data_IF_329682011595
#
_entry.id   IF_329682011595
#
_cell.length_a   1.000
_cell.length_b   1.000
_cell.length_c   1.000
_cell.angle_alpha   90.00
_cell.angle_beta   90.00
_cell.angle_gamma   90.00
#
_symmetry.space_group_name_H-M   'P 1'
#
loop_
_entity.id
_entity.type
_entity.pdbx_description
1 polymer ?
#
# COMPACT_ATOMS: atom_id res chain seq x y z
N UNK A 1 -59.30 -58.06 20.26
CA UNK A 1 -57.90 -58.76 19.67
C UNK A 1 -56.78 -58.42 20.64
N UNK A 2 -56.52 -59.53 21.01
CA UNK A 2 -56.09 -60.55 20.83
C UNK A 2 -54.44 -60.53 20.28
N UNK A 3 -53.49 -61.12 21.33
CA UNK A 3 -53.60 -62.00 22.56
C UNK A 3 -51.75 -61.96 22.70
N UNK A 4 -51.59 -61.94 24.43
CA UNK A 4 -50.46 -62.59 24.78
C UNK A 4 -49.19 -62.64 24.33
N UNK A 5 -47.95 -62.40 25.20
CA UNK A 5 -47.80 -62.74 26.48
C UNK A 5 -47.19 -62.64 27.30
N UNK A 6 -46.33 -62.13 28.28
CA UNK A 6 -46.37 -62.51 29.21
C UNK A 6 -44.63 -62.96 29.74
N UNK A 7 -43.72 -63.15 30.65
CA UNK A 7 -43.56 -62.70 31.87
C UNK A 7 -43.11 -62.60 32.53
N UNK A 8 -41.83 -61.14 33.56
CA UNK A 8 -42.23 -61.01 34.85
C UNK A 8 -41.79 -62.36 35.42
N UNK A 9 -41.39 -61.48 36.92
CA UNK A 9 -40.43 -62.39 38.06
C UNK A 9 -38.66 -62.85 37.86
N UNK A 10 -38.64 -61.76 38.56
CA UNK A 10 -38.15 -61.43 40.30
C UNK A 10 -37.87 -62.49 41.11
N UNK A 11 -36.51 -61.96 42.24
CA UNK A 11 -36.38 -62.78 43.00
C UNK A 11 -35.53 -63.39 43.62
N UNK A 12 -34.46 -63.28 43.79
CA UNK A 12 -33.30 -64.12 45.22
C UNK A 12 -33.43 -64.92 45.67
N UNK A 13 -32.39 -65.89 45.45
CA UNK A 13 -31.64 -67.49 46.02
C UNK A 13 -30.40 -66.78 46.84
N UNK A 14 -30.57 -66.66 47.71
CA UNK A 14 -29.22 -67.40 48.96
C UNK A 14 -28.95 -68.60 49.10
N UNK A 15 -27.90 -69.28 48.93
CA UNK A 15 -27.41 -70.28 49.66
C UNK A 15 -25.96 -70.31 50.26
N UNK A 16 -25.97 -70.87 50.97
CA UNK A 16 -24.72 -71.06 51.83
C UNK A 16 -23.84 -72.36 52.02
N UNK A 17 -22.76 -72.63 52.08
CA UNK A 17 -22.45 -73.46 52.75
C UNK A 17 -21.74 -74.90 52.09
N UNK A 18 -20.43 -75.47 52.04
CA UNK A 18 -19.27 -75.58 53.25
C UNK A 18 -17.67 -75.39 52.31
N UNK A 19 -16.57 -75.46 53.51
CA UNK A 19 -15.63 -75.53 53.58
C UNK A 19 -14.61 -76.59 52.66
N UNK A 20 -13.91 -76.40 52.03
CA UNK A 20 -12.66 -76.70 52.49
C UNK A 20 -11.17 -76.05 52.40
N UNK A 21 -10.35 -75.66 53.37
CA UNK A 21 -9.32 -75.34 53.17
C UNK A 21 -8.10 -75.65 51.67
N UNK A 22 -7.31 -74.79 51.17
CA UNK A 22 -5.86 -74.96 51.01
C UNK A 22 -5.16 -74.23 49.94
N UNK A 23 -4.16 -73.23 50.79
CA UNK A 23 -3.11 -72.25 50.42
C UNK A 23 -2.32 -72.65 49.27
N UNK A 24 -1.96 -71.79 48.47
CA UNK A 24 -1.00 -71.43 47.72
C UNK A 24 -1.21 -70.84 46.77
N UNK A 25 -0.71 -69.09 46.54
CA UNK A 25 0.38 -68.56 45.78
C UNK A 25 -0.27 -68.85 44.18
N UNK A 26 -1.13 -67.40 43.84
CA UNK A 26 -0.93 -66.83 42.61
C UNK A 26 -1.54 -65.97 42.78
N UNK A 27 -1.70 -64.79 43.28
CA UNK A 27 -1.95 -63.61 43.97
C UNK A 27 -1.53 -61.92 43.18
N UNK A 28 -0.57 -62.58 42.37
CA UNK A 28 0.68 -61.10 42.34
C UNK A 28 0.88 -61.03 40.99
N UNK A 29 0.13 -61.98 39.93
CA UNK A 29 0.30 -61.28 37.92
C UNK A 29 -0.82 -60.10 37.72
N UNK A 30 -2.03 -60.86 38.17
CA UNK A 30 -3.27 -60.28 37.61
C UNK A 30 -3.74 -59.19 38.12
N UNK A 31 -3.18 -58.14 39.49
CA UNK A 31 -3.01 -56.76 40.42
C UNK A 31 -2.35 -56.16 39.33
N UNK A 32 -1.09 -56.59 38.52
CA UNK A 32 0.15 -55.55 38.14
C UNK A 32 -0.62 -55.10 36.99
N UNK A 33 -1.63 -56.36 35.52
CA UNK A 33 -1.62 -55.87 34.87
C UNK A 33 -3.08 -54.80 34.68
N UNK A 34 -3.65 -55.18 35.67
CA UNK A 34 -4.95 -54.41 35.88
C UNK A 34 -4.25 -52.82 36.07
N UNK A 35 -3.44 -52.64 36.87
CA UNK A 35 -2.97 -51.64 37.64
C UNK A 35 -2.31 -50.97 36.05
N UNK A 36 -1.79 -51.60 34.98
CA UNK A 36 -0.83 -50.50 34.22
C UNK A 36 -1.72 -50.36 33.42
N UNK A 37 -3.33 -51.62 32.81
CA UNK A 37 -4.22 -50.63 32.12
C UNK A 37 -4.86 -49.60 32.25
N UNK A 38 -5.40 -49.54 34.03
CA UNK A 38 -5.48 -48.52 35.03
C UNK A 38 -4.59 -46.62 34.46
N UNK A 39 -3.07 -47.29 34.37
CA UNK A 39 -2.44 -46.42 33.92
C UNK A 39 -2.13 -46.22 32.68
N UNK A 40 -2.67 -46.75 31.88
CA UNK A 40 -2.54 -46.18 30.49
C UNK A 40 -4.16 -45.69 29.90
N UNK A 41 -4.77 -45.74 30.66
CA UNK A 41 -6.50 -45.61 30.17
C UNK A 41 -6.13 -43.85 31.00
N UNK A 42 -5.78 -43.69 32.43
CA UNK A 42 -5.34 -42.75 33.21
C UNK A 42 -4.60 -41.48 31.77
N UNK A 43 -3.42 -41.64 31.30
CA UNK A 43 -3.01 -41.39 30.50
C UNK A 43 -3.66 -40.50 29.01
N UNK A 44 -4.38 -41.69 28.50
CA UNK A 44 -5.02 -41.22 27.33
C UNK A 44 -5.66 -39.87 27.88
N UNK A 45 -7.30 -40.34 28.93
CA UNK A 45 -8.18 -39.37 29.34
C UNK A 45 -7.16 -38.14 29.75
N UNK A 46 -5.97 -38.48 30.51
CA UNK A 46 -5.73 -36.91 30.46
C UNK A 46 -4.74 -35.89 29.39
N UNK A 47 -4.24 -36.69 28.72
CA UNK A 47 -4.23 -36.31 27.34
C UNK A 47 -5.44 -35.44 26.64
N UNK A 48 -6.70 -36.70 26.81
CA UNK A 48 -8.02 -35.32 26.07
C UNK A 48 -7.93 -34.32 26.77
N UNK A 49 -7.94 -34.84 28.18
CA UNK A 49 -8.67 -33.43 28.84
C UNK A 49 -7.76 -32.31 28.63
N UNK A 50 -6.41 -32.35 28.89
CA UNK A 50 -5.62 -31.37 28.68
C UNK A 50 -6.12 -30.80 27.36
N UNK A 51 -6.06 -31.23 26.52
CA UNK A 51 -6.35 -30.48 24.66
C UNK A 51 -7.72 -30.23 25.10
N UNK A 52 -8.64 -30.26 26.02
CA UNK A 52 -10.10 -29.57 25.64
C UNK A 52 -10.11 -28.87 27.12
N UNK A 53 -8.59 -28.39 27.90
CA UNK A 53 -9.26 -27.50 29.35
C UNK A 53 -9.32 -27.82 30.10
N UNK A 54 -9.98 -29.41 30.47
CA UNK A 54 -10.32 -29.43 31.53
C UNK A 54 -10.00 -29.84 32.53
N UNK A 55 -10.01 -29.67 34.24
CA UNK A 55 -9.15 -29.84 35.37
C UNK A 55 -8.91 -31.09 35.04
N UNK A 56 -7.71 -31.56 36.06
CA UNK A 56 -7.35 -33.45 35.43
C UNK A 56 -7.95 -33.97 36.29
N UNK A 57 -7.95 -35.60 36.31
CA UNK A 57 -8.39 -36.79 37.52
C UNK A 57 -7.18 -36.69 37.85
N UNK A 58 -7.79 -36.35 39.44
CA UNK A 58 -6.68 -36.94 40.58
C UNK A 58 -6.80 -38.18 41.26
N UNK A 59 -8.14 -39.21 41.21
CA UNK A 59 -8.27 -40.41 41.76
C UNK A 59 -9.13 -41.25 40.79
N UNK A 60 -8.87 -42.30 40.47
CA UNK A 60 -9.68 -43.55 39.47
C UNK A 60 -10.38 -44.00 40.34
N UNK A 61 -10.38 -43.48 41.98
CA UNK A 61 -10.91 -44.73 43.26
C UNK A 61 -12.26 -43.93 43.50
N UNK A 62 -12.95 -43.25 42.51
CA UNK A 62 -14.19 -42.55 43.14
C UNK A 62 -14.80 -42.30 41.10
N UNK A 63 -15.52 -43.56 40.97
CA UNK A 63 -16.37 -43.56 39.66
C UNK A 63 -17.57 -42.60 39.61
N UNK A 64 -18.06 -41.79 40.13
CA UNK A 64 -19.04 -40.74 40.17
C UNK A 64 -18.60 -39.93 39.80
N UNK A 65 -17.51 -39.28 40.82
CA UNK A 65 -16.69 -38.06 40.27
C UNK A 65 -16.18 -38.34 38.41
N UNK A 66 -15.68 -38.82 38.27
CA UNK A 66 -15.15 -39.66 36.76
C UNK A 66 -16.11 -39.39 35.62
N UNK A 67 -17.55 -40.22 36.14
CA UNK A 67 -18.35 -40.17 35.26
C UNK A 67 -18.82 -39.01 34.98
N UNK A 68 -19.39 -38.15 36.14
CA UNK A 68 -19.72 -36.53 36.01
C UNK A 68 -18.40 -35.78 35.04
N UNK A 69 -17.26 -35.75 35.52
CA UNK A 69 -16.41 -34.92 34.52
C UNK A 69 -16.31 -35.36 33.03
N UNK A 70 -16.36 -36.98 32.75
CA UNK A 70 -16.73 -37.65 31.19
C UNK A 70 -17.91 -37.05 30.97
N UNK A 71 -19.08 -37.28 31.46
CA UNK A 71 -20.31 -36.39 30.95
C UNK A 71 -20.29 -34.61 30.50
N UNK A 72 -19.65 -34.08 31.54
CA UNK A 72 -18.87 -32.53 31.05
C UNK A 72 -18.44 -32.62 30.32
N UNK A 73 -17.04 -33.62 29.88
CA UNK A 73 -16.53 -33.47 28.16
C UNK A 73 -17.62 -33.92 27.30
N UNK A 74 -18.21 -34.74 27.45
CA UNK A 74 -19.28 -35.63 25.99
C UNK A 74 -19.86 -34.18 25.97
N UNK A 75 -20.54 -33.46 26.98
CA UNK A 75 -21.86 -32.55 26.13
C UNK A 75 -20.86 -31.01 26.31
N UNK A 76 -19.83 -30.87 26.50
CA UNK A 76 -19.13 -29.77 25.82
C UNK A 76 -18.47 -30.01 24.31
N UNK A 77 -18.31 -31.75 24.01
CA UNK A 77 -17.95 -31.85 22.76
C UNK A 77 -18.83 -32.01 21.83
N UNK A 78 -20.22 -32.10 22.40
CA UNK A 78 -21.43 -32.22 21.44
C UNK A 78 -21.96 -31.25 21.41
N UNK A 79 -21.57 -29.90 22.70
CA UNK A 79 -21.93 -28.71 21.92
C UNK A 79 -21.28 -28.22 20.61
N UNK A 80 -19.92 -28.35 21.04
CA UNK A 80 -18.95 -27.99 19.64
C UNK A 80 -18.93 -28.64 18.42
N UNK A 81 -19.47 -29.87 18.27
CA UNK A 81 -20.00 -30.80 17.38
C UNK A 81 -21.52 -30.08 17.15
N UNK A 82 -21.96 -29.32 17.78
CA UNK A 82 -23.58 -28.92 17.06
C UNK A 82 -23.31 -27.56 16.36
N UNK A 83 -22.03 -26.21 17.31
CA UNK A 83 -21.93 -25.38 16.74
C UNK A 83 -20.81 -25.83 15.22
N UNK A 84 -20.60 -26.77 15.00
CA UNK A 84 -19.76 -26.33 14.01
C UNK A 84 -20.76 -27.49 12.53
N UNK A 85 -21.61 -28.21 13.45
CA UNK A 85 -23.13 -28.43 12.16
C UNK A 85 -23.79 -27.30 11.83
N UNK A 86 -24.21 -26.12 12.62
CA UNK A 86 -24.39 -24.84 12.64
C UNK A 86 -23.85 -24.09 11.38
N UNK A 87 -22.40 -24.14 12.00
CA UNK A 87 -22.13 -23.63 10.91
C UNK A 87 -21.81 -24.05 9.55
N UNK A 88 -21.77 -25.31 9.18
CA UNK A 88 -22.18 -25.66 7.92
C UNK A 88 -23.20 -25.65 7.59
N UNK A 89 -24.70 -25.45 8.25
CA UNK A 89 -25.58 -25.08 7.80
C UNK A 89 -26.45 -24.05 7.43
N UNK A 90 -25.45 -22.81 8.38
CA UNK A 90 -26.04 -21.62 7.95
C UNK A 90 -24.56 -21.35 6.58
N UNK A 91 -24.49 -22.19 5.65
CA UNK A 91 -23.61 -22.53 4.45
C UNK A 91 -24.13 -22.70 3.74
N UNK A 92 -25.09 -23.73 3.89
CA UNK A 92 -26.04 -24.42 3.11
C UNK A 92 -27.66 -23.50 2.58
N UNK A 93 -28.12 -22.41 3.68
CA UNK A 93 -29.58 -22.46 3.68
C UNK A 93 -29.40 -20.87 3.51
N UNK A 94 -29.16 -20.46 1.82
CA UNK A 94 -28.93 -19.04 1.73
C UNK A 94 -29.91 -19.01 0.18
N UNK A 95 -30.72 -18.57 -0.12
CA UNK A 95 -31.28 -19.19 -1.53
C UNK A 95 -30.93 -19.04 -2.62
N UNK A 96 -31.67 -19.70 -3.68
CA UNK A 96 -30.81 -20.42 -4.93
C UNK A 96 -30.34 -18.85 -5.96
N UNK A 97 -30.20 -18.05 -5.71
CA UNK A 97 -30.04 -16.63 -6.89
C UNK A 97 -29.17 -15.76 -6.62
N UNK A 98 -27.87 -16.35 -7.12
CA UNK A 98 -26.55 -15.53 -7.06
C UNK A 98 -25.08 -16.13 -6.70
N UNK A 99 -25.00 -17.18 -7.79
CA UNK A 99 -24.20 -17.82 -7.60
C UNK A 99 -22.57 -16.88 -7.13
N UNK A 100 -22.12 -17.17 -6.06
CA UNK A 100 -20.94 -16.75 -5.42
C UNK A 100 -19.97 -17.23 -6.11
N UNK A 101 -19.27 -16.80 -7.59
CA UNK A 101 -18.02 -17.55 -8.10
C UNK A 101 -16.48 -17.56 -7.17
N UNK A 102 -16.70 -18.10 -5.73
CA UNK A 102 -15.29 -18.09 -4.80
C UNK A 102 -14.68 -18.68 -5.74
N UNK A 103 -13.47 -17.74 -5.83
CA UNK A 103 -12.25 -17.98 -6.57
C UNK A 103 -11.65 -19.59 -5.81
N UNK A 104 -11.06 -20.37 -6.16
CA UNK A 104 -10.41 -21.51 -5.55
C UNK A 104 -8.86 -20.72 -5.00
N UNK A 105 -8.31 -21.84 -4.26
CA UNK A 105 -7.15 -21.18 -3.77
C UNK A 105 -6.62 -21.26 -4.34
N UNK A 106 -6.05 -22.46 -5.36
CA UNK A 106 -5.04 -22.24 -6.20
C UNK A 106 -5.50 -20.96 -7.09
N UNK A 107 -6.58 -20.44 -7.59
CA UNK A 107 -6.46 -19.11 -8.95
C UNK A 107 -6.28 -17.93 -7.67
N UNK A 108 -6.84 -17.77 -6.64
CA UNK A 108 -6.30 -17.17 -5.39
C UNK A 108 -4.81 -16.72 -5.20
N UNK A 109 -3.63 -17.81 -5.17
CA UNK A 109 -2.55 -18.43 -5.22
C UNK A 109 -1.71 -17.83 -6.73
N UNK A 110 -2.20 -18.14 -7.71
CA UNK A 110 -1.97 -17.41 -8.81
C UNK A 110 -2.11 -16.09 -9.50
N UNK A 111 -2.85 -15.62 -8.97
CA UNK A 111 -3.30 -13.92 -8.91
C UNK A 111 -2.27 -12.96 -7.81
N UNK A 112 -2.02 -13.37 -7.19
CA UNK A 112 -1.22 -12.88 -5.89
C UNK A 112 0.55 -13.05 -6.30
N UNK A 113 0.68 -14.26 -7.11
CA UNK A 113 2.15 -14.29 -7.25
C UNK A 113 2.03 -13.63 -8.72
N UNK A 114 1.25 -13.40 -9.74
CA UNK A 114 1.18 -12.33 -10.94
C UNK A 114 1.29 -11.35 -10.32
N UNK A 115 0.49 -10.90 -9.31
CA UNK A 115 0.47 -9.53 -8.51
C UNK A 115 2.30 -9.08 -8.21
N UNK A 116 3.50 -10.27 -7.41
CA UNK A 116 4.58 -10.20 -6.95
C UNK A 116 5.33 -9.94 -8.03
N UNK A 117 5.04 -11.03 -9.31
CA UNK A 117 5.73 -10.96 -10.36
C UNK A 117 6.00 -9.45 -11.19
N UNK A 118 4.53 -9.01 -11.08
CA UNK A 118 4.44 -7.41 -11.66
C UNK A 118 5.28 -6.56 -11.23
N UNK A 119 5.14 -6.39 -9.77
CA UNK A 119 5.91 -5.48 -8.74
C UNK A 119 7.12 -5.85 -8.95
N UNK A 120 8.09 -6.43 -8.99
CA UNK A 120 9.69 -6.64 -9.31
C UNK A 120 9.79 -5.82 -10.99
N UNK A 121 9.29 -6.40 -11.76
CA UNK A 121 9.45 -5.66 -13.30
C UNK A 121 9.13 -4.36 -13.58
N UNK A 122 8.23 -4.04 -12.83
CA UNK A 122 7.95 -2.80 -12.89
C UNK A 122 8.46 -1.46 -12.41
N UNK A 123 8.32 -0.37 -12.82
CA UNK A 123 9.13 1.08 -12.48
C UNK A 123 8.27 2.04 -10.80
N UNK A 124 9.19 2.24 -9.97
CA UNK A 124 8.80 2.82 -9.13
C UNK A 124 7.48 3.52 -8.77
N UNK A 125 7.11 4.22 -9.50
CA UNK A 125 5.37 4.89 -9.74
C UNK A 125 4.98 3.53 -9.45
N UNK A 126 4.60 2.41 -10.36
CA UNK A 126 3.54 1.42 -10.63
C UNK A 126 3.98 0.44 -9.50
N UNK A 127 5.08 -0.17 -9.20
CA UNK A 127 4.95 -0.61 -7.60
C UNK A 127 4.27 0.25 -6.40
N UNK A 128 4.64 1.70 -6.26
CA UNK A 128 3.81 2.00 -5.58
C UNK A 128 2.07 1.77 -5.44
N UNK A 129 1.68 1.75 -7.30
CA UNK A 129 0.86 1.61 -7.47
C UNK A 129 0.02 0.34 -7.01
N UNK A 130 1.16 -0.32 -7.11
CA UNK A 130 0.64 -1.81 -7.41
C UNK A 130 0.54 -2.52 -5.47
N UNK A 131 1.01 -1.83 -4.52
CA UNK A 131 0.95 -2.20 -3.39
C UNK A 131 -0.09 -1.67 -2.52
N UNK A 132 -1.38 -0.34 -3.57
CA UNK A 132 -2.60 -0.01 -3.02
C UNK A 132 -3.69 -1.09 -3.10
N UNK A 133 -3.35 -2.36 -3.88
CA UNK A 133 -4.01 -3.32 -3.84
C UNK A 133 -4.25 -4.16 -2.67
N UNK A 134 -2.94 -3.98 -2.02
CA UNK A 134 -3.18 -5.20 -0.57
C UNK A 134 -4.43 -4.52 0.37
N UNK A 135 -4.63 -5.19 0.99
CA UNK A 135 -5.98 -5.48 1.36
C UNK A 135 -5.66 -4.57 2.77
N UNK A 136 -6.99 -4.09 3.30
CA UNK A 136 -6.80 -2.79 4.24
C UNK A 136 -6.50 -2.86 5.47
N UNK A 137 -6.26 -4.29 6.37
CA UNK A 137 -5.71 -5.22 7.16
C UNK A 137 -4.57 -5.12 7.71
N UNK A 138 -3.92 -4.85 6.22
CA UNK A 138 -2.38 -4.99 5.92
C UNK A 138 -1.29 -3.83 6.76
N UNK A 139 -1.02 -3.92 7.45
CA UNK A 139 0.05 -2.60 8.07
C UNK A 139 1.02 -2.61 7.00
N UNK A 140 1.76 -1.11 7.00
CA UNK A 140 2.96 -1.25 6.62
C UNK A 140 4.42 -2.03 6.87
N UNK A 141 4.69 -2.82 7.68
CA UNK A 141 5.16 -4.22 8.12
C UNK A 141 5.14 -5.36 7.40
N UNK A 142 3.41 -6.07 7.37
CA UNK A 142 3.23 -6.75 6.87
C UNK A 142 3.35 -6.62 4.86
N UNK A 143 3.11 -5.42 4.15
CA UNK A 143 3.17 -5.26 3.09
C UNK A 143 4.88 -5.13 3.01
N UNK A 144 5.78 -4.67 3.43
CA UNK A 144 6.83 -4.84 3.49
C UNK A 144 7.83 -6.53 3.07
N UNK A 145 7.42 -7.40 4.26
CA UNK A 145 7.47 -8.66 4.13
C UNK A 145 7.01 -9.04 2.88
N UNK A 146 5.92 -8.92 2.61
CA UNK A 146 5.21 -10.11 1.37
C UNK A 146 5.57 -9.33 -0.10
N UNK A 147 5.62 -8.39 -0.30
CA UNK A 147 6.41 -7.89 -1.15
C UNK A 147 7.76 -7.24 -1.38
N UNK A 148 8.41 -7.60 -0.64
CA UNK A 148 9.71 -6.85 -0.51
C UNK A 148 10.61 -5.91 -0.62
N UNK A 149 9.02 -4.71 -0.40
CA UNK A 149 9.38 -3.27 -0.75
C UNK A 149 9.87 -2.75 0.74
N UNK A 150 10.46 -1.48 -0.08
CA UNK A 150 11.35 -0.54 1.00
C UNK A 150 10.01 -0.11 2.05
N UNK A 151 10.01 0.36 3.01
CA UNK A 151 9.60 1.02 4.14
C UNK A 151 8.84 2.10 3.71
N UNK A 152 9.26 2.68 2.87
CA UNK A 152 9.04 4.38 2.26
C UNK A 152 7.85 3.92 1.39
N UNK A 153 7.78 3.09 0.07
CA UNK A 153 6.58 2.54 -0.97
C UNK A 153 5.67 2.07 0.08
N UNK A 154 5.78 1.06 0.86
CA UNK A 154 4.81 0.50 1.60
C UNK A 154 3.70 1.90 2.68
N UNK A 155 4.46 2.77 3.02
CA UNK A 155 3.86 4.04 3.82
C UNK A 155 3.42 4.89 2.59
N UNK A 156 4.04 5.11 1.50
CA UNK A 156 3.25 6.02 0.51
C UNK A 156 2.22 5.22 0.03
N UNK A 157 2.21 3.81 -0.17
CA UNK A 157 1.38 3.06 -0.86
C UNK A 157 -0.22 3.31 -0.04
N UNK A 158 0.00 2.74 1.53
CA UNK A 158 -1.16 3.18 2.26
C UNK A 158 -1.47 4.56 2.22
N UNK A 159 -1.14 5.47 2.18
CA UNK A 159 -1.36 6.94 1.88
C UNK A 159 -2.29 7.10 0.92
N UNK A 160 -1.59 7.28 -0.56
CA UNK A 160 -2.67 6.94 -1.65
C UNK A 160 -3.52 6.28 -1.53
N UNK A 161 -3.51 5.18 -1.18
CA UNK A 161 -5.09 3.95 -1.11
C UNK A 161 -5.94 5.05 0.03
N UNK A 162 -5.83 5.58 1.17
CA UNK A 162 -6.59 6.05 2.10
C UNK A 162 -6.58 7.19 1.28
N UNK A 163 -6.44 8.22 0.74
CA UNK A 163 -6.63 9.50 0.15
C UNK A 163 -7.35 9.30 -1.32
N UNK A 164 -7.00 8.33 -2.34
CA UNK A 164 -7.23 7.95 -3.63
C UNK A 164 -8.22 6.44 -4.00
N UNK A 165 -7.91 6.02 -3.22
CA UNK A 165 -8.61 4.65 -3.22
C UNK A 165 -7.32 3.49 -3.83
N UNK A 166 -8.14 2.43 -4.39
CA UNK A 166 -7.27 1.21 -4.98
C UNK A 166 -6.93 1.29 -6.39
N UNK A 167 -5.25 1.24 -6.82
CA UNK A 167 -4.78 1.12 -7.78
C UNK A 167 -4.38 2.85 -8.22
N UNK A 168 -4.74 3.96 -7.31
CA UNK A 168 -4.77 4.84 -7.40
C UNK A 168 -3.26 5.46 -7.92
N UNK A 169 -3.06 6.35 -8.94
CA UNK A 169 -1.33 6.50 -9.67
C UNK A 169 -0.83 7.63 -8.61
N UNK A 170 0.50 7.43 -7.75
CA UNK A 170 0.98 8.07 -7.29
C UNK A 170 1.33 9.49 -8.20
N UNK A 171 0.71 10.61 -8.01
CA UNK A 171 0.86 11.76 -8.06
C UNK A 171 2.69 12.43 -8.04
N UNK A 172 3.00 12.52 -9.16
CA UNK A 172 4.20 13.00 -9.70
C UNK A 172 4.30 14.13 -8.58
N UNK A 173 4.78 13.99 -7.25
CA UNK A 173 5.42 14.70 -6.30
C UNK A 173 6.69 15.75 -6.65
N UNK A 174 7.02 15.54 -7.63
CA UNK A 174 7.88 15.98 -8.88
C UNK A 174 7.94 15.89 -10.25
N UNK A 175 6.35 16.39 -10.49
CA UNK A 175 6.04 16.84 -11.49
C UNK A 175 6.00 18.27 -11.11
N UNK A 176 6.57 18.91 -12.06
CA UNK A 176 6.51 20.19 -12.07
C UNK A 176 4.67 20.68 -11.80
N UNK A 177 4.34 21.02 -10.68
CA UNK A 177 3.13 21.65 -10.84
C UNK A 177 3.15 22.84 -11.84
N UNK A 178 2.30 22.43 -12.69
CA UNK A 178 1.93 23.93 -13.60
C UNK A 178 1.81 24.87 -12.73
N UNK A 179 2.16 26.20 -13.31
CA UNK A 179 2.29 27.21 -12.62
C UNK A 179 0.89 27.97 -12.68
N UNK A 180 0.12 28.44 -12.09
CA UNK A 180 -1.48 28.73 -12.38
C UNK A 180 -1.16 30.40 -13.28
N UNK A 181 -2.02 29.54 -14.68
CA UNK A 181 -2.08 31.04 -15.72
C UNK A 181 -1.87 32.25 -15.23
N UNK A 182 -2.97 32.70 -13.89
CA UNK A 182 -2.37 34.30 -13.36
C UNK A 182 -1.27 34.45 -13.20
N UNK A 183 -0.48 33.73 -12.65
CA UNK A 183 0.79 33.75 -12.16
C UNK A 183 1.90 33.72 -13.48
N UNK A 184 1.42 33.57 -14.72
CA UNK A 184 1.77 33.54 -15.72
C UNK A 184 1.84 34.88 -16.72
N UNK A 185 0.39 34.80 -16.53
CA UNK A 185 0.15 36.43 -17.19
C UNK A 185 0.19 37.68 -16.24
N UNK A 186 0.94 37.84 -15.01
CA UNK A 186 1.37 38.49 -14.15
C UNK A 186 2.82 38.81 -14.73
N UNK A 187 3.78 37.63 -15.01
CA UNK A 187 4.73 37.52 -15.15
C UNK A 187 5.38 38.39 -16.31
N UNK A 188 4.53 37.87 -17.57
CA UNK A 188 4.19 38.10 -19.11
C UNK A 188 4.30 40.00 -18.66
N UNK A 189 2.77 40.49 -18.51
CA UNK A 189 3.05 41.62 -18.20
C UNK A 189 3.69 42.73 -17.43
N UNK A 190 4.60 41.58 -16.83
CA UNK A 190 5.54 42.97 -15.91
C UNK A 190 7.02 43.20 -16.69
N UNK A 191 7.10 42.12 -17.51
CA UNK A 191 8.60 42.10 -18.59
C UNK A 191 7.79 42.97 -19.77
N UNK A 192 6.91 44.09 -19.98
CA UNK A 192 6.29 44.27 -20.20
C UNK A 192 6.10 45.79 -20.02
N UNK A 193 6.08 46.32 -18.70
CA UNK A 193 6.34 47.71 -18.35
C UNK A 193 7.46 48.41 -18.68
N UNK A 194 7.15 49.20 -19.02
CA UNK A 194 8.52 50.17 -19.53
C UNK A 194 9.82 50.44 -19.18
N UNK A 195 9.69 50.42 -17.67
CA UNK A 195 10.97 50.10 -16.49
C UNK A 195 11.74 49.13 -16.37
N UNK A 196 11.08 47.91 -17.27
CA UNK A 196 11.96 46.64 -17.07
C UNK A 196 12.14 46.54 -18.57
N UNK A 197 11.26 46.94 -19.98
CA UNK A 197 11.84 46.18 -21.63
C UNK A 197 11.52 48.09 -21.71
N UNK A 198 12.24 48.12 -22.98
CA UNK A 198 11.83 49.20 -24.04
C UNK A 198 11.50 48.88 -25.48
N UNK A 199 10.37 49.43 -26.22
CA UNK A 199 10.30 49.20 -27.39
C UNK A 199 11.24 49.55 -27.98
N UNK A 200 11.53 48.69 -29.04
CA UNK A 200 12.64 49.17 -30.11
C UNK A 200 11.93 50.03 -31.02
N UNK A 201 12.72 51.20 -31.06
CA UNK A 201 12.31 52.29 -32.64
C UNK A 201 12.60 51.46 -33.70
N UNK A 202 13.76 51.15 -34.18
CA UNK A 202 14.31 50.06 -35.12
C UNK A 202 13.04 49.61 -35.79
N UNK A 203 12.28 49.77 -37.25
CA UNK A 203 11.75 48.93 -38.48
C UNK A 203 12.03 47.52 -38.20
N UNK A 204 13.54 47.14 -38.57
CA UNK A 204 14.18 46.17 -38.35
C UNK A 204 13.30 44.94 -37.35
N UNK A 205 13.38 45.79 -36.33
CA UNK A 205 13.42 45.01 -34.79
C UNK A 205 11.65 44.60 -34.79
N UNK A 206 11.07 43.93 -35.97
CA UNK A 206 9.79 43.16 -35.62
C UNK A 206 9.51 41.59 -36.19
N UNK A 207 9.12 41.31 -34.98
CA UNK A 207 8.93 39.98 -35.16
C UNK A 207 7.58 39.45 -35.47
N UNK A 208 7.28 38.48 -36.06
CA UNK A 208 5.72 37.38 -36.44
C UNK A 208 5.92 37.11 -35.41
N UNK A 209 5.03 37.15 -34.47
CA UNK A 209 4.08 35.96 -33.56
C UNK A 209 2.59 35.29 -34.04
N UNK A 210 2.14 34.45 -34.25
CA UNK A 210 0.78 34.00 -34.44
C UNK A 210 0.91 35.30 -35.38
N UNK A 211 0.87 35.35 -36.91
CA UNK A 211 0.85 36.24 -37.96
C UNK A 211 0.14 37.43 -37.46
N UNK A 212 1.10 37.86 -36.10
CA UNK A 212 0.65 39.17 -35.71
C UNK A 212 2.07 39.94 -35.92
N UNK A 213 2.72 41.23 -36.87
CA UNK A 213 3.61 42.08 -36.12
C UNK A 213 4.18 42.71 -34.34
N UNK A 214 5.34 41.87 -33.91
CA UNK A 214 5.06 42.74 -32.73
C UNK A 214 6.65 43.20 -32.74
N UNK A 215 6.51 44.49 -32.11
CA UNK A 215 8.27 45.21 -31.87
C UNK A 215 8.99 44.47 -30.95
N UNK A 216 9.91 44.25 -31.04
CA UNK A 216 11.31 43.72 -30.00
C UNK A 216 11.08 44.29 -28.94
N UNK A 217 10.96 44.31 -27.65
CA UNK A 217 11.20 45.02 -26.40
C UNK A 217 12.93 44.47 -25.69
N UNK A 218 13.53 45.41 -25.54
CA UNK A 218 14.93 45.44 -24.65
C UNK A 218 15.13 45.52 -23.38
N UNK A 219 15.58 44.32 -22.41
CA UNK A 219 15.05 44.60 -21.34
C UNK A 219 16.46 45.99 -21.10
N UNK A 220 16.08 46.73 -19.80
CA UNK A 220 16.78 47.50 -18.92
C UNK A 220 17.57 47.40 -17.85
N UNK A 221 16.95 45.74 -17.12
CA UNK A 221 17.67 45.26 -16.21
C UNK A 221 18.31 44.04 -16.66
N UNK A 222 19.37 43.27 -15.54
CA UNK A 222 19.53 41.90 -15.84
C UNK A 222 18.44 41.07 -15.37
N UNK A 223 18.39 40.13 -15.85
CA UNK A 223 17.46 38.82 -15.86
C UNK A 223 17.52 38.48 -14.38
N UNK A 224 18.23 38.79 -13.36
CA UNK A 224 18.60 38.75 -11.83
C UNK A 224 18.08 39.92 -10.75
N UNK A 225 18.04 40.64 -11.63
CA UNK A 225 17.49 42.14 -10.87
C UNK A 225 15.92 42.32 -11.23
N UNK A 226 15.52 41.91 -12.73
CA UNK A 226 14.07 42.16 -12.46
C UNK A 226 13.13 40.60 -11.95
N UNK A 227 14.07 39.51 -11.48
CA UNK A 227 13.62 38.61 -10.54
C UNK A 227 13.41 39.05 -9.31
N UNK A 228 14.24 39.91 -8.92
CA UNK A 228 14.27 40.35 -7.23
C UNK A 228 13.26 41.50 -7.45
N UNK A 229 13.22 42.70 -8.55
CA UNK A 229 11.98 43.65 -8.41
C UNK A 229 10.74 43.00 -8.86
N UNK A 230 10.60 42.09 -9.28
CA UNK A 230 9.22 41.04 -9.16
C UNK A 230 8.97 40.49 -7.81
N UNK A 231 9.81 39.83 -6.93
CA UNK A 231 9.11 39.50 -6.27
C UNK A 231 8.68 40.90 -5.03
N UNK A 232 9.48 41.72 -5.00
CA UNK A 232 9.32 42.77 -4.29
C UNK A 232 8.22 43.10 -4.41
N UNK A 233 7.52 43.78 -5.85
CA UNK A 233 6.36 43.87 -6.00
C UNK A 233 5.22 42.91 -6.15
N UNK A 234 5.49 41.62 -6.06
CA UNK A 234 3.54 41.17 -6.40
C UNK A 234 4.78 39.74 -5.08
N UNK A 235 4.90 39.93 -3.98
CA UNK A 235 5.36 38.85 -2.69
C UNK A 235 4.15 38.14 -2.44
N UNK A 236 2.99 38.07 -3.04
CA UNK A 236 2.20 36.99 -3.38
C UNK A 236 2.10 35.58 -4.01
N UNK A 237 2.87 35.86 -5.26
CA UNK A 237 2.99 35.07 -6.03
C UNK A 237 4.88 34.08 -5.82
N UNK A 238 4.26 32.94 -5.58
CA UNK A 238 5.44 32.03 -5.53
C UNK A 238 6.15 31.30 -6.85
N UNK A 239 7.05 31.70 -7.30
CA UNK A 239 7.54 31.82 -8.49
C UNK A 239 9.39 31.36 -7.94
N UNK A 240 10.05 30.41 -8.94
CA UNK A 240 11.22 29.77 -9.13
C UNK A 240 12.08 30.93 -10.01
N UNK A 241 13.29 30.80 -9.98
CA UNK A 241 14.18 31.46 -11.24
C UNK A 241 14.49 31.26 -12.25
N UNK A 242 14.35 30.07 -12.47
CA UNK A 242 14.15 29.39 -13.65
C UNK A 242 13.05 29.22 -14.72
N UNK A 243 12.05 28.95 -13.90
CA UNK A 243 10.48 29.40 -14.58
C UNK A 243 10.21 30.95 -14.65
N UNK A 244 10.57 31.71 -13.85
CA UNK A 244 10.28 33.34 -13.98
C UNK A 244 11.27 33.16 -15.64
N UNK A 245 12.58 32.93 -15.76
CA UNK A 245 13.09 33.41 -16.88
C UNK A 245 12.67 32.22 -18.40
N UNK A 246 12.23 31.15 -17.95
CA UNK A 246 11.55 30.20 -19.15
C UNK A 246 9.94 31.04 -19.73
N UNK A 247 9.47 31.74 -19.00
CA UNK A 247 8.31 32.62 -18.84
C UNK A 247 7.83 34.09 -19.58
N UNK A 248 9.50 34.75 -19.95
CA UNK A 248 10.00 35.67 -20.73
C UNK A 248 9.59 35.23 -22.35
N UNK A 249 8.80 36.41 -22.72
CA UNK A 249 8.05 36.28 -23.93
C UNK A 249 9.26 36.40 -24.81
N UNK A 250 9.13 35.56 -26.04
CA UNK A 250 10.03 35.48 -26.82
C UNK A 250 10.52 36.84 -27.63
N UNK A 251 9.36 37.99 -27.52
CA UNK A 251 9.94 39.39 -28.32
C UNK A 251 10.31 40.38 -27.10
N UNK A 252 10.78 39.73 -26.25
CA UNK A 252 11.60 40.76 -24.86
C UNK A 252 12.94 39.62 -25.00
N UNK A 253 13.75 40.94 -25.35
CA UNK A 253 15.40 40.57 -25.21
C UNK A 253 16.26 41.03 -24.43
N UNK A 254 16.94 40.10 -23.88
CA UNK A 254 18.06 40.80 -22.99
C UNK A 254 19.20 41.70 -23.57
N UNK A 255 19.07 42.75 -23.12
CA UNK A 255 20.13 43.64 -23.30
C UNK A 255 21.12 43.36 -23.14
N UNK A 256 22.26 42.50 -24.14
CA UNK A 256 23.54 42.11 -24.12
C UNK A 256 23.99 43.55 -24.31
N UNK A 257 24.08 44.33 -23.51
CA UNK A 257 25.60 45.85 -23.39
C UNK A 257 26.31 45.83 -22.68
N UNK A 258 26.49 44.58 -21.87
CA UNK A 258 27.60 44.28 -20.76
C UNK A 258 29.15 44.31 -21.11
N UNK A 259 28.98 43.51 -23.08
CA UNK A 259 30.01 43.26 -23.56
C UNK A 259 30.60 43.92 -24.54
N UNK A 260 29.56 44.90 -24.38
CA UNK A 260 30.21 46.07 -25.96
C UNK A 260 30.76 47.21 -25.15
N UNK A 261 31.74 47.99 -25.23
CA UNK A 261 31.63 49.24 -25.22
C UNK A 261 31.12 50.10 -25.51
N UNK A 262 30.17 50.59 -25.17
CA UNK A 262 29.77 52.08 -26.19
C UNK A 262 30.44 53.23 -26.04
N UNK A 263 32.19 53.23 -25.67
CA UNK A 263 32.97 54.56 -25.75
C UNK A 263 33.02 55.05 -26.68
N UNK A 264 33.38 56.08 -26.69
CA UNK A 264 33.62 57.11 -28.37
C UNK A 264 34.68 56.72 -28.93
N UNK A 265 36.07 55.58 -28.39
CA UNK A 265 36.84 55.04 -28.89
C UNK A 265 36.53 53.71 -29.36
N UNK A 266 35.55 52.50 -29.00
CA UNK A 266 35.07 51.53 -29.02
C UNK A 266 34.61 52.33 -30.71
N UNK A 267 33.86 53.14 -31.04
CA UNK A 267 32.84 53.42 -31.60
C UNK A 267 33.42 53.87 -33.08
N UNK A 268 34.39 54.90 -32.57
CA UNK A 268 35.24 55.22 -33.75
C UNK A 268 36.22 54.24 -34.23
N UNK A 269 36.58 52.99 -33.70
CA UNK A 269 37.02 52.15 -33.95
C UNK A 269 36.63 51.19 -35.27
N UNK A 270 35.60 50.49 -34.37
CA UNK A 270 34.84 49.70 -35.48
C UNK A 270 33.81 50.66 -37.30
N UNK A 271 33.74 52.06 -36.67
CA UNK A 271 33.64 52.78 -37.59
C UNK A 271 35.02 53.16 -38.63
N UNK A 272 36.18 53.14 -38.41
CA UNK A 272 37.05 53.10 -39.04
C UNK A 272 37.37 51.46 -39.70
N UNK A 273 37.02 50.44 -39.03
CA UNK A 273 36.94 49.30 -39.96
C UNK A 273 36.09 49.22 -40.62
N UNK A 274 34.61 49.42 -40.38
CA UNK A 274 33.91 49.36 -41.35
C UNK A 274 34.31 49.89 -42.84
N UNK A 275 34.55 51.14 -42.51
CA UNK A 275 35.15 51.97 -43.65
C UNK A 275 36.40 51.40 -44.47
N UNK A 276 37.42 50.71 -43.83
CA UNK A 276 38.55 50.08 -44.70
C UNK A 276 37.81 48.84 -44.92
N UNK A 277 37.14 47.51 -44.54
CA UNK A 277 36.53 47.13 -45.05
C UNK A 277 35.60 47.39 -46.86
N UNK A 278 35.16 48.39 -46.37
CA UNK A 278 34.35 48.78 -47.51
C UNK A 278 35.00 49.13 -48.84
N UNK A 279 36.26 49.81 -48.72
CA UNK A 279 37.32 50.62 -49.22
C UNK A 279 37.86 49.07 -49.74
N UNK A 280 38.44 48.08 -49.21
CA UNK A 280 39.10 46.60 -49.80
C UNK A 280 38.07 46.28 -50.76
N UNK A 281 36.54 46.16 -50.27
CA UNK A 281 36.05 45.18 -51.39
C UNK A 281 35.53 46.06 -52.93
N UNK A 282 35.57 47.66 -52.63
CA UNK A 282 35.83 48.49 -53.86
C UNK A 282 36.95 48.26 -54.61
N UNK A 283 37.95 47.88 -54.09
CA UNK A 283 39.11 48.08 -54.57
C UNK A 283 39.68 46.65 -56.01
N UNK A 284 38.55 45.88 -55.40
CA UNK A 284 38.79 44.10 -55.89
C UNK A 284 37.64 44.10 -56.87
N UNK A 285 36.53 45.08 -57.17
CA UNK A 285 36.35 45.32 -58.84
C UNK A 285 36.79 46.23 -59.27
#
# INVERSE_FOLDING_TARGET
MDSLRMQDDFEIGVAKKNSDHEKSDSSSEDEVAVLHEQNRIKKILNDVFNILKIPMIIDIRNSDILYSQVNRACEFLQSMRDNLLNDKKEKEELPAGNELLSLTFSEKNELINGLKNLYHVSNKQEQVRLLTIAPTDWGRQRLQKFFDSSERQARRSLQIRASKGVLASPEDLRGNKSLDTAVADAVIKFYEEDWISRVSTDKSDVLLIKTQPVAKRFMLLTMGEAFEEFKIKFPQYVIGKSKFYDLRPRYVQPTCFHDTCCCMYHENFDLLLKVKIKFIFSRNH
#
